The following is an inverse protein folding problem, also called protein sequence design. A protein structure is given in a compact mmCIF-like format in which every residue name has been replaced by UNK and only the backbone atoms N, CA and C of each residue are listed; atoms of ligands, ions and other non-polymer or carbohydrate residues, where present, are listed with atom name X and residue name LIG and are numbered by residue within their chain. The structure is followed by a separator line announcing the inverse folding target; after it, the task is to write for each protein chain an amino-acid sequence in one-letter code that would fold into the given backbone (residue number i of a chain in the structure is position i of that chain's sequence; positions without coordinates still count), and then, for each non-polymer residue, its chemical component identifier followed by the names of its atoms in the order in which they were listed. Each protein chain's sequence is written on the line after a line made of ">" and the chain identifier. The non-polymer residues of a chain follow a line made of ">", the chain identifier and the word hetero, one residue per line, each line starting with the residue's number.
data_IF_288880150906
#
_entry.id   IF_288880150906
#
_cell.length_a   1.000
_cell.length_b   1.000
_cell.length_c   1.000
_cell.angle_alpha   90.00
_cell.angle_beta   90.00
_cell.angle_gamma   90.00
#
_symmetry.space_group_name_H-M   'P 1'
#
loop_
_entity.id
_entity.type
_entity.pdbx_description
1 polymer ?
#
# COMPACT_ATOMS: atom_id res chain seq x y z
N UNK A 1 -42.65 38.75 35.90
CA UNK A 1 -41.55 39.06 35.84
C UNK A 1 -40.15 38.61 36.56
N UNK A 2 -39.81 37.28 35.01
CA UNK A 2 -38.31 36.36 35.81
C UNK A 2 -37.41 37.07 35.51
N UNK A 3 -36.32 36.47 36.74
CA UNK A 3 -34.77 37.43 37.01
C UNK A 3 -34.30 36.73 35.46
N UNK A 4 -33.34 37.31 34.67
CA UNK A 4 -32.62 36.65 33.66
C UNK A 4 -31.46 35.69 34.38
N UNK A 5 -30.71 34.24 34.08
CA UNK A 5 -29.88 33.63 34.35
C UNK A 5 -28.76 34.36 33.57
N UNK A 6 -27.98 34.95 34.50
CA UNK A 6 -26.13 34.74 33.85
C UNK A 6 -25.21 34.09 33.52
N UNK A 7 -25.40 32.66 33.45
CA UNK A 7 -24.41 32.09 33.04
C UNK A 7 -24.54 31.02 32.42
N UNK A 8 -23.25 30.89 30.92
CA UNK A 8 -23.25 30.40 30.14
C UNK A 8 -22.75 28.99 30.08
N UNK A 9 -23.62 27.68 30.20
CA UNK A 9 -22.30 26.72 30.62
C UNK A 9 -20.92 26.69 29.83
N UNK A 10 -19.94 26.25 30.14
CA UNK A 10 -18.53 26.26 30.01
C UNK A 10 -18.56 25.30 28.82
N UNK A 11 -19.12 24.20 28.38
CA UNK A 11 -19.43 23.25 27.24
C UNK A 11 -19.57 23.85 25.90
N UNK A 12 -19.86 25.28 25.91
CA UNK A 12 -20.17 25.81 24.25
C UNK A 12 -18.84 26.67 23.90
N UNK A 13 -17.56 27.04 24.37
CA UNK A 13 -16.61 27.59 23.83
C UNK A 13 -15.55 26.71 23.72
N UNK A 14 -15.15 26.32 22.26
CA UNK A 14 -14.01 25.76 21.47
C UNK A 14 -12.59 26.37 22.49
N UNK A 15 -12.87 26.94 23.65
CA UNK A 15 -11.50 27.62 24.50
C UNK A 15 -11.09 26.21 25.65
N UNK A 16 -10.97 25.22 25.56
CA UNK A 16 -10.46 24.05 26.38
C UNK A 16 -10.06 23.41 25.39
N UNK A 17 -9.46 23.31 24.63
CA UNK A 17 -8.25 22.11 24.02
C UNK A 17 -7.44 23.10 22.70
N UNK A 18 -6.94 24.16 23.26
CA UNK A 18 -5.72 24.47 22.49
C UNK A 18 -4.60 23.34 23.00
N UNK A 19 -4.13 22.54 21.64
CA UNK A 19 -3.46 21.77 22.20
C UNK A 19 -2.12 22.25 22.53
N UNK A 20 -2.16 21.89 23.67
CA UNK A 20 -0.58 21.97 24.30
C UNK A 20 0.52 21.93 23.33
N UNK A 21 1.57 22.15 23.18
CA UNK A 21 2.56 21.71 22.12
C UNK A 21 2.96 20.10 23.00
N UNK A 22 3.62 19.04 22.27
CA UNK A 22 3.79 17.77 22.47
C UNK A 22 5.48 18.08 23.43
N UNK A 23 5.05 18.69 24.74
CA UNK A 23 6.48 18.96 24.95
C UNK A 23 6.83 17.76 25.58
N UNK A 24 6.53 16.59 24.74
CA UNK A 24 6.82 15.74 24.76
C UNK A 24 8.33 15.38 23.19
N UNK A 25 7.21 15.49 22.39
CA UNK A 25 8.16 16.00 21.30
C UNK A 25 9.44 16.57 20.89
N UNK A 26 9.33 18.07 21.58
CA UNK A 26 10.28 19.00 21.87
C UNK A 26 10.83 18.85 22.96
N UNK A 27 11.01 17.86 24.09
CA UNK A 27 11.86 17.75 25.07
C UNK A 27 12.78 16.43 24.60
N UNK A 28 12.10 15.53 23.84
CA UNK A 28 12.96 14.48 23.61
C UNK A 28 13.78 14.93 22.22
N UNK A 29 13.42 16.17 20.73
CA UNK A 29 14.14 16.60 20.26
C UNK A 29 15.23 17.53 20.86
N UNK A 30 15.22 17.59 21.82
CA UNK A 30 16.10 18.58 22.44
C UNK A 30 16.83 17.59 23.63
N UNK A 31 16.69 16.85 23.90
CA UNK A 31 16.99 15.82 24.29
C UNK A 31 18.62 15.19 23.41
N UNK A 32 17.95 14.77 22.25
CA UNK A 32 18.66 14.24 20.83
C UNK A 32 19.59 15.39 20.52
N UNK A 33 19.16 16.04 20.57
CA UNK A 33 20.09 17.57 19.96
C UNK A 33 21.21 17.83 21.37
N UNK A 34 20.78 18.14 22.26
CA UNK A 34 21.81 17.81 23.69
C UNK A 34 22.46 16.79 23.32
N UNK A 35 22.28 15.61 22.97
CA UNK A 35 23.12 14.42 23.02
C UNK A 35 23.79 14.54 21.73
N UNK A 36 23.56 14.64 20.91
CA UNK A 36 24.21 14.57 19.60
C UNK A 36 24.34 15.19 18.42
N UNK A 37 23.21 16.82 19.13
CA UNK A 37 23.37 18.49 18.55
C UNK A 37 25.47 18.69 18.12
N UNK A 38 26.13 18.49 18.76
CA UNK A 38 27.42 18.24 18.79
C UNK A 38 27.71 17.86 17.40
N UNK A 39 27.81 16.74 17.24
CA UNK A 39 28.21 15.84 16.17
C UNK A 39 27.64 16.26 15.09
N UNK A 40 25.60 16.84 14.81
CA UNK A 40 25.36 17.34 13.68
C UNK A 40 26.08 18.82 13.77
N UNK A 41 26.39 19.50 14.54
CA UNK A 41 27.37 20.60 14.17
C UNK A 41 28.50 20.28 13.01
N UNK A 42 29.13 19.71 13.88
CA UNK A 42 30.30 19.07 12.91
C UNK A 42 30.21 18.67 11.79
N UNK A 43 29.22 17.75 11.85
CA UNK A 43 28.65 17.41 10.12
C UNK A 43 28.81 18.60 8.76
N UNK A 44 27.31 19.57 9.94
CA UNK A 44 26.96 20.45 8.77
C UNK A 44 28.53 21.66 8.92
N UNK A 45 28.73 21.85 9.52
CA UNK A 45 30.09 23.01 9.38
C UNK A 45 30.84 21.99 8.41
N UNK A 46 31.51 21.19 9.03
CA UNK A 46 32.33 19.62 7.80
C UNK A 46 31.96 19.76 6.43
N UNK A 47 30.33 19.95 6.33
CA UNK A 47 29.94 19.96 4.78
C UNK A 47 29.74 21.49 4.13
N UNK A 48 29.85 22.44 4.92
CA UNK A 48 30.06 24.09 4.68
C UNK A 48 31.42 24.09 4.16
N UNK A 49 32.67 23.18 4.98
CA UNK A 49 33.77 23.42 4.34
C UNK A 49 34.24 22.66 3.28
N UNK A 50 33.33 21.53 3.26
CA UNK A 50 33.59 20.90 1.83
C UNK A 50 33.44 21.37 0.72
N UNK A 51 32.07 22.25 0.88
CA UNK A 51 31.80 22.69 0.04
C UNK A 51 32.99 24.03 -0.56
N UNK A 52 33.15 24.92 0.44
CA UNK A 52 34.11 25.89 0.65
C UNK A 52 35.59 25.13 -0.28
N UNK A 53 36.31 23.94 0.00
CA UNK A 53 36.96 23.05 0.00
C UNK A 53 37.08 23.00 -2.01
N UNK A 54 35.64 21.78 -2.30
CA UNK A 54 35.30 22.01 -3.46
C UNK A 54 35.31 23.06 -4.50
N UNK A 55 35.08 24.08 -4.18
CA UNK A 55 35.11 25.47 -5.16
C UNK A 55 36.12 25.96 -4.75
N UNK A 56 37.05 25.74 -4.33
CA UNK A 56 38.56 26.16 -3.98
C UNK A 56 39.43 24.78 -4.89
N UNK A 57 39.31 23.94 -4.72
CA UNK A 57 39.71 22.63 -5.63
C UNK A 57 39.48 22.83 -7.10
N UNK A 58 38.13 23.27 -7.21
CA UNK A 58 37.60 23.88 -8.43
C UNK A 58 38.47 25.12 -9.59
N UNK A 59 38.30 25.77 -8.39
CA UNK A 59 39.33 27.40 -9.37
C UNK A 59 40.69 26.78 -9.34
N UNK A 60 41.41 25.76 -8.18
CA UNK A 60 42.75 25.63 -8.48
C UNK A 60 42.65 24.87 -9.78
N UNK A 61 42.04 23.71 -9.74
CA UNK A 61 41.94 22.74 -11.00
C UNK A 61 41.51 23.90 -12.41
N UNK A 62 40.78 24.72 -12.04
CA UNK A 62 40.56 25.96 -13.52
C UNK A 62 42.01 26.54 -13.83
N UNK A 63 42.84 26.86 -12.83
CA UNK A 63 43.87 27.79 -12.60
C UNK A 63 44.92 27.02 -13.38
N UNK A 64 45.54 25.65 -13.42
CA UNK A 64 46.32 24.50 -13.45
C UNK A 64 46.81 24.47 -14.78
N UNK A 65 48.10 24.60 -14.81
CA UNK A 65 48.71 24.24 -16.36
C UNK A 65 49.00 22.12 -16.07
N UNK A 66 48.64 21.67 -17.20
CA UNK A 66 49.10 20.58 -18.16
C UNK A 66 49.72 19.53 -16.90
N UNK A 67 51.00 20.12 -16.77
CA UNK A 67 51.83 19.61 -15.26
C UNK A 67 51.08 19.19 -14.73
N UNK A 68 50.19 20.34 -13.78
CA UNK A 68 49.96 20.07 -12.17
C UNK A 68 48.41 19.13 -12.59
N UNK A 69 47.82 19.34 -13.60
CA UNK A 69 46.94 18.24 -13.84
C UNK A 69 47.24 16.71 -13.81
N UNK A 70 48.40 16.71 -14.45
CA UNK A 70 49.03 15.10 -14.47
C UNK A 70 49.30 14.28 -12.92
N UNK A 71 50.12 15.60 -11.80
CA UNK A 71 49.92 15.27 -10.53
C UNK A 71 48.64 15.16 -9.98
N UNK A 72 47.93 15.71 -10.24
CA UNK A 72 46.68 14.95 -9.76
C UNK A 72 45.65 14.11 -10.02
N UNK A 73 46.11 13.90 -11.27
CA UNK A 73 45.59 12.63 -11.73
C UNK A 73 46.14 11.30 -11.12
N UNK A 74 47.76 11.59 -10.75
CA UNK A 74 48.60 10.62 -10.15
C UNK A 74 48.20 10.40 -8.77
N UNK A 75 47.70 11.65 -8.10
CA UNK A 75 47.12 11.39 -7.16
C UNK A 75 45.96 10.52 -6.84
N UNK A 76 45.49 11.02 -7.73
CA UNK A 76 43.73 10.37 -7.61
C UNK A 76 43.79 8.62 -8.06
N UNK A 77 44.91 9.08 -8.80
CA UNK A 77 44.82 6.80 -9.20
C UNK A 77 45.56 6.14 -7.82
N UNK A 78 46.30 6.95 -6.66
CA UNK A 78 46.60 6.41 -5.32
C UNK A 78 45.44 6.93 -4.56
N UNK A 79 44.69 7.50 -4.88
CA UNK A 79 43.41 7.40 -3.64
C UNK A 79 42.62 6.35 -4.32
N UNK A 80 42.21 5.87 -5.54
CA UNK A 80 41.65 5.06 -6.20
C UNK A 80 42.17 3.74 -5.82
N UNK A 81 43.69 2.87 -5.43
CA UNK A 81 44.16 2.81 -4.69
C UNK A 81 44.56 2.37 -3.32
N UNK A 82 44.07 3.59 -2.56
CA UNK A 82 43.48 3.74 -1.48
C UNK A 82 42.23 2.79 -1.19
N UNK A 83 40.70 3.58 -1.96
CA UNK A 83 39.97 3.34 -1.76
C UNK A 83 39.48 2.03 -2.18
N UNK A 84 40.71 0.79 -3.16
CA UNK A 84 40.27 -0.37 -2.42
C UNK A 84 40.09 -0.98 -0.90
N UNK A 85 40.24 -0.16 0.07
CA UNK A 85 40.04 -0.28 1.69
C UNK A 85 38.66 0.16 2.01
N UNK A 86 37.98 0.18 1.43
CA UNK A 86 36.45 0.45 1.02
C UNK A 86 35.45 -0.19 0.90
N UNK A 87 36.21 -1.27 0.67
CA UNK A 87 35.15 -2.43 0.18
C UNK A 87 35.00 -3.18 1.23
N UNK A 88 34.42 -2.62 2.08
CA UNK A 88 33.73 -3.55 3.46
C UNK A 88 32.82 -4.60 2.92
N UNK A 89 32.73 -5.73 3.59
CA UNK A 89 31.67 -6.68 3.19
C UNK A 89 30.70 -6.28 2.81
N UNK A 90 29.98 -5.31 3.59
CA UNK A 90 29.16 -5.03 3.25
C UNK A 90 28.89 -3.98 2.18
N UNK A 91 29.64 -3.27 1.98
CA UNK A 91 29.37 -2.79 0.55
C UNK A 91 29.43 -3.78 -0.51
N UNK A 92 30.20 -4.72 -0.45
CA UNK A 92 29.79 -6.11 -1.30
C UNK A 92 29.02 -6.53 -1.20
N UNK A 93 28.36 -6.84 -0.43
CA UNK A 93 26.72 -7.36 -0.14
C UNK A 93 26.06 -6.26 -0.28
N UNK A 94 25.56 -5.07 -0.37
CA UNK A 94 24.89 -4.33 -0.75
C UNK A 94 25.14 -4.47 -2.65
N UNK A 95 26.40 -4.06 -3.23
CA UNK A 95 26.69 -3.83 -4.30
C UNK A 95 25.87 -5.74 -5.00
N UNK A 96 26.05 -6.69 -4.45
CA UNK A 96 25.61 -7.86 -4.80
C UNK A 96 24.02 -7.88 -4.67
N UNK A 97 23.19 -7.37 -4.10
CA UNK A 97 21.94 -7.22 -3.71
C UNK A 97 21.40 -6.28 -4.75
N UNK A 98 22.30 -5.32 -4.56
CA UNK A 98 21.88 -4.03 -6.27
C UNK A 98 22.17 -4.96 -7.47
N UNK A 99 23.01 -5.98 -7.55
CA UNK A 99 23.33 -6.63 -8.56
C UNK A 99 21.99 -7.17 -9.53
N UNK A 100 21.69 -7.85 -8.57
CA UNK A 100 20.19 -8.83 -8.09
C UNK A 100 18.75 -8.37 -8.46
N UNK A 101 18.92 -7.08 -7.96
CA UNK A 101 18.00 -6.39 -8.62
C UNK A 101 17.74 -5.08 -9.15
N UNK A 102 19.43 -4.96 -9.91
CA UNK A 102 19.58 -4.53 -10.98
C UNK A 102 18.31 -3.92 -12.15
N UNK A 103 17.50 -5.50 -12.64
CA UNK A 103 16.55 -5.05 -13.65
C UNK A 103 15.33 -4.45 -13.56
N UNK A 104 14.60 -4.74 -11.86
CA UNK A 104 13.90 -4.82 -11.25
C UNK A 104 13.49 -2.97 -10.85
N UNK A 105 15.33 -2.26 -10.45
CA UNK A 105 15.20 -0.94 -10.23
C UNK A 105 15.14 -0.10 -11.31
N UNK A 106 15.72 -1.01 -12.50
CA UNK A 106 15.90 -0.18 -13.78
C UNK A 106 13.97 -0.33 -14.16
N UNK A 107 12.88 -0.82 -13.93
CA UNK A 107 11.45 -1.32 -14.67
C UNK A 107 11.12 -0.04 -13.73
N UNK A 108 11.43 0.36 -12.12
CA UNK A 108 10.33 0.62 -11.35
C UNK A 108 11.56 2.35 -11.85
N UNK A 109 12.20 2.10 -12.17
CA UNK A 109 12.65 3.88 -12.88
C UNK A 109 12.37 4.05 -13.98
N UNK A 110 12.03 3.68 -15.02
CA UNK A 110 11.52 3.71 -16.20
C UNK A 110 9.98 3.69 -15.68
N UNK A 111 9.60 3.16 -15.10
CA UNK A 111 8.14 4.54 -14.75
C UNK A 111 7.82 5.18 -14.02
N UNK A 112 8.64 5.09 -13.58
CA UNK A 112 8.47 7.10 -12.55
C UNK A 112 9.05 7.80 -13.93
N UNK A 113 9.67 8.22 -14.47
CA UNK A 113 10.32 8.28 -15.49
C UNK A 113 9.24 8.53 -16.65
N UNK A 114 8.26 7.74 -16.60
CA UNK A 114 6.83 7.51 -17.56
C UNK A 114 6.14 8.53 -17.50
N UNK A 115 5.92 8.43 -16.05
CA UNK A 115 4.91 9.09 -14.79
C UNK A 115 5.62 10.55 -14.79
N UNK A 116 6.71 10.79 -14.49
CA UNK A 116 7.35 12.22 -15.04
C UNK A 116 7.24 12.61 -16.32
N UNK A 117 7.17 12.13 -17.28
CA UNK A 117 7.15 12.44 -18.56
C UNK A 117 5.77 12.89 -18.99
N UNK A 118 4.56 11.96 -18.24
CA UNK A 118 3.21 12.45 -18.72
C UNK A 118 2.85 13.45 -17.40
N UNK A 119 3.78 13.92 -16.99
CA UNK A 119 3.18 15.06 -16.20
C UNK A 119 2.65 14.00 -14.74
N UNK A 120 2.52 13.22 -14.34
CA UNK A 120 1.24 12.72 -13.42
C UNK A 120 2.13 12.30 -12.37
N UNK A 121 3.58 12.19 -12.10
CA UNK A 121 4.19 12.30 -10.96
C UNK A 121 4.11 13.02 -10.12
N UNK A 122 3.47 14.20 -9.81
CA UNK A 122 3.12 14.83 -8.73
C UNK A 122 1.64 14.32 -8.33
N UNK A 123 0.79 14.62 -9.37
CA UNK A 123 -0.71 13.54 -8.67
C UNK A 123 -0.67 12.37 -8.56
N UNK A 124 0.75 11.28 -8.43
CA UNK A 124 0.98 10.42 -7.68
C UNK A 124 1.49 10.73 -6.11
N UNK A 125 2.79 11.91 -6.31
CA UNK A 125 3.15 12.13 -4.54
C UNK A 125 2.12 12.50 -4.10
N UNK A 126 1.07 13.48 -4.36
CA UNK A 126 0.08 14.22 -3.35
C UNK A 126 -1.00 12.97 -2.99
N UNK A 127 -1.14 11.49 -4.17
CA UNK A 127 -1.89 10.70 -3.70
C UNK A 127 -1.42 10.00 -2.19
N UNK A 128 -0.26 10.06 -2.32
CA UNK A 128 1.16 8.83 -1.71
C UNK A 128 1.16 9.45 -0.32
N UNK A 129 1.21 10.98 -0.42
CA UNK A 129 1.19 11.79 0.98
C UNK A 129 -0.09 11.87 1.72
N UNK A 130 -1.14 12.12 1.18
CA UNK A 130 -2.68 12.23 1.58
C UNK A 130 -2.91 10.70 2.03
N UNK A 131 -2.00 9.45 1.33
CA UNK A 131 -2.00 8.51 2.27
C UNK A 131 -1.70 8.28 3.22
N UNK A 132 0.11 8.50 3.10
CA UNK A 132 1.02 8.45 4.53
C UNK A 132 0.67 9.29 5.59
N UNK A 133 0.28 10.57 5.72
CA UNK A 133 -0.62 11.33 6.57
C UNK A 133 -1.73 10.85 7.26
N UNK A 134 -2.28 10.17 6.63
CA UNK A 134 -3.59 9.20 7.05
C UNK A 134 -3.32 8.09 7.87
N UNK A 135 -2.21 7.69 7.60
CA UNK A 135 -2.16 6.40 8.82
C UNK A 135 -1.45 6.50 9.70
N UNK A 136 -1.34 5.98 10.80
CA UNK A 136 -0.11 5.96 11.93
C UNK A 136 0.85 4.82 11.78
N UNK A 137 1.88 5.11 12.51
CA UNK A 137 3.40 3.83 11.93
C UNK A 137 2.88 2.34 12.04
N UNK A 138 2.23 1.85 13.10
CA UNK A 138 1.45 0.80 13.66
C UNK A 138 0.76 0.41 12.10
N UNK A 139 -0.47 1.44 11.26
CA UNK A 139 -1.02 0.44 10.16
C UNK A 139 -0.23 0.40 9.00
N UNK A 140 0.85 1.57 9.03
CA UNK A 140 2.07 1.30 7.61
C UNK A 140 2.85 -0.01 8.07
N UNK A 141 2.68 -0.64 9.07
CA UNK A 141 3.90 -1.85 9.40
C UNK A 141 2.75 -2.70 9.44
N UNK A 142 1.40 -2.98 9.44
CA UNK A 142 0.17 -3.76 9.14
C UNK A 142 0.40 -4.14 7.71
N UNK A 143 0.25 -2.78 7.22
CA UNK A 143 -0.07 -2.78 5.65
C UNK A 143 1.41 -3.06 5.12
N UNK A 144 2.39 -2.65 5.47
CA UNK A 144 3.52 -3.66 4.57
C UNK A 144 3.54 -5.16 4.92
N UNK A 145 3.07 -5.94 6.09
CA UNK A 145 3.04 -7.32 6.39
C UNK A 145 2.19 -7.98 5.29
N UNK A 146 0.95 -6.78 5.44
CA UNK A 146 -0.20 -7.42 4.52
C UNK A 146 0.46 -7.89 3.26
N UNK A 147 0.85 -6.63 2.65
CA UNK A 147 1.60 -6.57 1.43
C UNK A 147 2.97 -7.44 1.16
N UNK A 148 3.61 -8.10 2.04
CA UNK A 148 4.45 -8.85 2.09
C UNK A 148 3.71 -10.36 1.86
N UNK A 149 2.63 -10.77 2.52
CA UNK A 149 1.61 -12.15 2.80
C UNK A 149 1.47 -12.15 1.34
N UNK A 150 0.29 -11.17 0.77
CA UNK A 150 -0.69 -10.99 -0.10
C UNK A 150 -0.35 -9.77 -0.96
N UNK A 151 0.50 -9.44 -1.16
CA UNK A 151 1.01 -8.08 -2.22
C UNK A 151 0.94 -8.84 -3.86
N UNK A 152 0.95 -9.85 -4.18
CA UNK A 152 0.25 -10.47 -5.24
C UNK A 152 -0.83 -10.76 -5.64
N UNK A 153 -1.71 -11.44 -4.88
CA UNK A 153 -3.29 -11.12 -4.92
C UNK A 153 -3.65 -9.78 -4.75
N UNK A 154 -3.47 -8.87 -4.01
CA UNK A 154 -3.49 -7.49 -4.68
C UNK A 154 -2.99 -6.97 -5.86
N UNK A 155 -2.18 -6.91 -6.23
CA UNK A 155 -1.77 -7.19 -7.74
C UNK A 155 -2.56 -7.72 -8.82
N UNK A 156 -2.98 -8.82 -8.75
CA UNK A 156 -4.10 -9.30 -9.67
C UNK A 156 -5.69 -8.89 -9.19
N UNK A 157 -5.69 -9.13 -8.34
CA UNK A 157 -7.01 -8.16 -7.95
C UNK A 157 -7.12 -6.58 -8.77
N UNK A 158 -6.09 -5.60 -8.90
CA UNK A 158 -5.90 -4.39 -9.34
C UNK A 158 -6.21 -4.65 -11.04
N UNK A 159 -5.01 -5.82 -11.46
CA UNK A 159 -5.29 -5.86 -12.72
C UNK A 159 -6.67 -6.27 -13.12
N UNK A 160 -7.58 -7.48 -12.28
CA UNK A 160 -9.24 -7.03 -12.90
C UNK A 160 -10.00 -6.25 -12.97
N UNK A 161 -9.44 -5.50 -11.60
CA UNK A 161 -9.98 -3.52 -11.54
C UNK A 161 -9.67 -2.79 -12.90
N UNK A 162 -8.63 -2.93 -13.27
CA UNK A 162 -7.82 -2.34 -14.66
C UNK A 162 -8.60 -2.38 -15.45
N UNK A 163 -8.79 -3.87 -16.24
CA UNK A 163 -9.49 -4.29 -17.43
C UNK A 163 -11.06 -4.06 -17.15
N UNK A 164 -11.60 -4.27 -16.00
CA UNK A 164 -13.17 -4.09 -15.72
C UNK A 164 -13.41 -2.68 -16.31
N UNK A 165 -12.36 -1.21 -15.36
CA UNK A 165 -12.90 0.02 -16.14
C UNK A 165 -12.23 0.02 -17.24
N UNK A 166 -11.43 -0.13 -17.79
CA UNK A 166 -10.83 -0.29 -19.34
C UNK A 166 -12.18 -1.02 -20.39
N UNK A 167 -12.67 -2.06 -19.76
CA UNK A 167 -13.96 -2.57 -20.77
C UNK A 167 -15.05 -1.97 -19.96
N UNK A 168 -15.22 -0.60 -19.47
CA UNK A 168 -16.41 0.08 -18.66
C UNK A 168 -17.11 -0.45 -17.66
N UNK A 169 -16.78 -2.06 -17.10
CA UNK A 169 -17.73 -2.59 -16.48
C UNK A 169 -17.79 -2.30 -14.75
N UNK A 170 -16.68 -1.28 -14.38
CA UNK A 170 -16.14 -1.13 -13.21
C UNK A 170 -17.96 -0.62 -12.45
N UNK A 171 -18.72 0.30 -13.28
CA UNK A 171 -19.91 0.64 -12.46
C UNK A 171 -20.73 -0.46 -12.12
N UNK A 172 -21.07 -1.32 -13.08
CA UNK A 172 -21.86 -2.28 -12.55
C UNK A 172 -21.35 -3.54 -11.40
N UNK A 173 -19.37 -3.45 -11.20
CA UNK A 173 -19.05 -4.22 -10.33
C UNK A 173 -19.77 -3.38 -9.16
N UNK A 174 -19.27 -2.07 -9.17
CA UNK A 174 -19.59 -0.90 -7.72
C UNK A 174 -20.97 -1.09 -7.31
N UNK A 175 -22.19 -1.33 -8.49
CA UNK A 175 -23.57 -1.21 -8.03
C UNK A 175 -23.98 -2.85 -7.60
N UNK A 176 -22.73 -3.94 -8.17
CA UNK A 176 -23.66 -5.25 -7.74
C UNK A 176 -23.01 -5.10 -6.00
N UNK A 177 -21.67 -4.49 -6.03
CA UNK A 177 -21.06 -5.07 -4.63
C UNK A 177 -22.05 -3.66 -3.27
N UNK A 178 -22.36 -2.62 -3.94
CA UNK A 178 -23.34 -1.69 -3.19
C UNK A 178 -24.72 -2.55 -2.99
N UNK A 179 -24.99 -3.28 -3.83
CA UNK A 179 -26.46 -4.03 -3.65
C UNK A 179 -25.98 -5.30 -2.75
N UNK A 180 -25.14 -5.87 -2.63
CA UNK A 180 -24.41 -6.29 -2.12
C UNK A 180 -23.92 -6.98 -0.36
N UNK A 181 -23.19 -5.04 -0.03
CA UNK A 181 -23.03 -4.83 0.90
C UNK A 181 -24.31 -4.13 2.18
N UNK A 182 -25.41 -4.10 1.26
CA UNK A 182 -26.89 -3.63 1.71
C UNK A 182 -27.24 -5.10 2.42
N UNK A 183 -26.84 -6.11 2.35
CA UNK A 183 -27.32 -7.50 2.36
C UNK A 183 -26.40 -8.08 3.70
N UNK A 184 -27.16 -8.59 4.74
CA UNK A 184 -26.20 -9.04 5.82
C UNK A 184 -26.53 -10.27 5.54
N UNK A 185 -25.06 -11.16 5.07
CA UNK A 185 -24.54 -11.87 4.08
C UNK A 185 -23.58 -12.57 5.43
N UNK A 186 -24.50 -13.51 6.39
CA UNK A 186 -23.25 -13.92 7.19
C UNK A 186 -22.14 -15.29 6.05
N UNK A 187 -21.29 -15.54 6.88
CA UNK A 187 -20.22 -16.42 6.44
C UNK A 187 -20.91 -17.77 5.80
N UNK A 188 -22.05 -18.56 6.18
CA UNK A 188 -23.05 -19.77 6.22
C UNK A 188 -23.85 -18.72 5.17
N UNK A 189 -24.26 -18.02 4.54
CA UNK A 189 -24.48 -17.74 3.91
C UNK A 189 -23.68 -17.13 2.32
N UNK A 190 -22.92 -16.70 2.57
CA UNK A 190 -21.99 -16.54 1.19
C UNK A 190 -21.01 -18.50 0.96
N UNK A 191 -20.71 -18.96 1.91
CA UNK A 191 -20.58 -20.32 1.33
C UNK A 191 -21.69 -21.76 1.23
N UNK A 192 -22.78 -20.68 1.14
CA UNK A 192 -24.26 -21.67 0.70
C UNK A 192 -24.33 -21.06 -0.54
N UNK A 193 -24.23 -19.68 -1.02
CA UNK A 193 -24.40 -18.98 -2.47
C UNK A 193 -23.11 -19.35 -3.52
N UNK A 194 -22.03 -19.68 -2.96
CA UNK A 194 -20.68 -20.25 -4.13
C UNK A 194 -21.14 -21.40 -3.98
N UNK A 195 -21.49 -22.28 -3.00
CA UNK A 195 -21.64 -23.97 -3.46
C UNK A 195 -22.92 -24.02 -4.18
N UNK A 196 -24.38 -23.27 -4.45
CA UNK A 196 -24.72 -23.18 -5.40
C UNK A 196 -24.12 -22.70 -6.61
N UNK A 197 -23.40 -21.64 -6.54
CA UNK A 197 -23.27 -21.05 -8.09
C UNK A 197 -22.36 -22.33 -8.69
N UNK A 198 -21.39 -23.06 -7.87
CA UNK A 198 -20.41 -23.98 -8.16
C UNK A 198 -21.13 -24.92 -8.69
N UNK A 199 -22.53 -25.42 -8.24
CA UNK A 199 -23.32 -26.55 -8.78
C UNK A 199 -24.34 -26.24 -9.99
N UNK A 200 -24.54 -24.47 -11.01
CA UNK A 200 -25.22 -24.30 -11.41
C UNK A 200 -23.62 -23.91 -12.38
N UNK A 201 -22.34 -23.86 -12.70
CA UNK A 201 -21.38 -23.93 -13.40
C UNK A 201 -21.32 -25.17 -13.95
N UNK A 202 -21.03 -26.15 -13.12
CA UNK A 202 -20.82 -27.89 -13.54
C UNK A 202 -22.87 -28.03 -14.25
N UNK A 203 -23.73 -27.86 -13.80
CA UNK A 203 -25.16 -27.79 -14.25
C UNK A 203 -24.93 -27.26 -16.03
N UNK A 204 -24.10 -26.06 -16.03
CA UNK A 204 -24.51 -25.67 -17.72
C UNK A 204 -23.23 -26.67 -18.68
N UNK A 205 -22.38 -26.95 -17.71
CA UNK A 205 -20.76 -27.55 -18.63
C UNK A 205 -21.65 -28.88 -18.80
N UNK A 206 -22.54 -29.83 -17.77
CA UNK A 206 -22.57 -31.21 -18.06
C UNK A 206 -24.26 -31.16 -18.21
N UNK A 207 -24.63 -30.65 -18.15
CA UNK A 207 -26.53 -30.92 -18.28
C UNK A 207 -26.58 -31.85 -19.24
N UNK A 208 -27.20 -32.80 -19.63
CA UNK A 208 -28.33 -33.49 -20.64
C UNK A 208 -29.28 -33.95 -20.84
N UNK A 209 -30.19 -33.82 -21.71
CA UNK A 209 -31.19 -33.88 -21.76
C UNK A 209 -31.74 -35.21 -21.43
N UNK A 210 -32.52 -34.92 -20.50
CA UNK A 210 -32.85 -36.21 -19.73
C UNK A 210 -34.59 -36.41 -20.35
N UNK A 211 -34.78 -37.91 -20.76
CA UNK A 211 -35.69 -38.44 -20.93
C UNK A 211 -36.62 -39.04 -19.71
N UNK A 212 -38.03 -38.81 -19.41
CA UNK A 212 -38.96 -39.09 -18.42
C UNK A 212 -38.91 -39.77 -17.58
N UNK A 213 -38.85 -41.00 -18.38
CA UNK A 213 -38.27 -42.28 -17.37
C UNK A 213 -36.61 -42.27 -16.58
N UNK A 214 -36.36 -41.14 -17.42
CA UNK A 214 -34.45 -41.17 -16.40
C UNK A 214 -34.72 -40.23 -15.23
N UNK A 215 -35.39 -39.20 -15.49
CA UNK A 215 -35.62 -38.39 -14.81
C UNK A 215 -36.15 -38.96 -13.21
N UNK A 216 -37.73 -39.45 -13.52
CA UNK A 216 -38.36 -40.63 -12.06
C UNK A 216 -37.11 -41.74 -11.70
N UNK A 217 -35.83 -42.11 -12.21
CA UNK A 217 -34.80 -43.11 -11.38
C UNK A 217 -34.23 -41.99 -11.09
N UNK A 218 -33.54 -40.92 -11.56
CA UNK A 218 -33.03 -39.78 -11.24
C UNK A 218 -33.36 -38.99 -9.60
N UNK A 219 -34.94 -39.07 -9.42
CA UNK A 219 -35.59 -38.82 -8.28
C UNK A 219 -35.46 -39.83 -7.09
N UNK A 220 -34.79 -41.24 -7.18
CA UNK A 220 -34.23 -41.88 -6.46
C UNK A 220 -33.37 -42.17 -5.80
N UNK A 221 -32.29 -40.92 -6.69
CA UNK A 221 -30.42 -41.12 -6.45
C UNK A 221 -30.97 -40.20 -5.21
N UNK A 222 -29.73 -40.34 -4.22
CA UNK A 222 -29.56 -39.83 -3.06
C UNK A 222 -29.07 -38.58 -2.76
N UNK A 223 -28.44 -38.07 -4.04
CA UNK A 223 -27.62 -36.44 -4.28
C UNK A 223 -29.02 -36.05 -4.64
N UNK A 224 -29.33 -36.30 -5.49
CA UNK A 224 -30.79 -35.41 -6.35
C UNK A 224 -31.98 -35.30 -4.99
N UNK A 225 -31.95 -36.38 -4.05
CA UNK A 225 -32.53 -36.45 -2.35
C UNK A 225 -32.08 -35.14 -1.77
N UNK A 226 -30.90 -35.08 -1.67
CA UNK A 226 -30.25 -34.34 -0.65
C UNK A 226 -30.64 -32.59 -1.11
N UNK A 227 -30.19 -32.67 -2.49
CA UNK A 227 -30.59 -31.16 -3.06
C UNK A 227 -31.99 -30.65 -3.14
N UNK A 228 -32.78 -31.87 -3.42
CA UNK A 228 -34.40 -31.99 -2.82
C UNK A 228 -34.27 -31.11 -1.50
N UNK A 229 -33.72 -32.15 -0.44
CA UNK A 229 -33.76 -31.68 0.50
C UNK A 229 -33.83 -30.25 0.82
N UNK A 230 -32.38 -29.99 0.33
CA UNK A 230 -32.12 -28.12 0.74
C UNK A 230 -32.83 -27.44 0.59
N UNK A 231 -33.09 -27.65 -0.92
CA UNK A 231 -34.82 -26.78 -1.42
C UNK A 231 -35.86 -26.54 -0.62
N UNK A 232 -36.39 -27.53 -0.50
CA UNK A 232 -37.08 -27.42 0.95
C UNK A 232 -36.83 -27.07 2.23
N UNK A 233 -35.50 -27.20 2.23
CA UNK A 233 -35.21 -26.07 3.75
C UNK A 233 -35.05 -24.98 3.84
N UNK A 234 -34.89 -24.11 2.41
CA UNK A 234 -34.91 -23.03 2.13
C UNK A 234 -36.07 -22.53 1.93
N UNK A 235 -37.06 -23.33 1.41
CA UNK A 235 -38.64 -22.89 1.08
C UNK A 235 -39.70 -22.99 2.48
N UNK A 236 -39.42 -23.64 3.98
CA UNK A 236 -39.40 -23.63 5.01
C UNK A 236 -38.92 -22.53 5.76
N UNK A 237 -37.74 -22.34 5.64
CA UNK A 237 -36.87 -21.15 6.45
C UNK A 237 -37.99 -19.94 6.04
N UNK A 238 -37.85 -19.29 4.63
CA UNK A 238 -38.40 -18.65 3.88
C UNK A 238 -39.69 -18.29 4.57
N UNK A 239 -40.89 -19.20 4.67
CA UNK A 239 -42.49 -19.54 5.36
C UNK A 239 -42.24 -19.37 6.26
N UNK A 240 -41.18 -19.40 7.34
CA UNK A 240 -41.34 -18.95 8.74
C UNK A 240 -40.89 -17.29 8.86
N UNK A 241 -39.94 -16.83 7.90
CA UNK A 241 -39.58 -15.29 7.78
C UNK A 241 -40.77 -14.72 7.33
N UNK A 242 -41.47 -14.72 6.40
CA UNK A 242 -42.70 -14.62 6.08
C UNK A 242 -43.78 -14.43 7.05
N UNK A 243 -44.31 -15.66 7.90
CA UNK A 243 -44.79 -15.51 8.95
C UNK A 243 -45.22 -14.59 9.93
N UNK A 244 -43.36 -13.92 10.15
CA UNK A 244 -43.13 -13.47 11.11
C UNK A 244 -42.78 -12.11 10.92
N UNK A 245 -43.35 -11.76 10.15
CA UNK A 245 -43.44 -10.30 9.25
C UNK A 245 -44.64 -9.98 9.33
#
# INVERSE_FOLDING_TARGET
>A
MAKPQSSYPDSATNAARKEEPDTGGEAALQEALEAHGGNLAELVEGTDELDDALTTAILIAASADDAELDRITSSTANLIEAADGLSTDEAAELATDLGENADDLSAALETVLALQRGGHLEDFATIATGFGDSLSAAEVEELSSTLEADGSDIVEALDVVLALQRDGHLEDLVALGETLSTLEIDDDTARGLNSLLGAVGEAERNAKPVGVLEFLKQLTNRDVRAGLGYVVAILKAQGRRLRRR
#
